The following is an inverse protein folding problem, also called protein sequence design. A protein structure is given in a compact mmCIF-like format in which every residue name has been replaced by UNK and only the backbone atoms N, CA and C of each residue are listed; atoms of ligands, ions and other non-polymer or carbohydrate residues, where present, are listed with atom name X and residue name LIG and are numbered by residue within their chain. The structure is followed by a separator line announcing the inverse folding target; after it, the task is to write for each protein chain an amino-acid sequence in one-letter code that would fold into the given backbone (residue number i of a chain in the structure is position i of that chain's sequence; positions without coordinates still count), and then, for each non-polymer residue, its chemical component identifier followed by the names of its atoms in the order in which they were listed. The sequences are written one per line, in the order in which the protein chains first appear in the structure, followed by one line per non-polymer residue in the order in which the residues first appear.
data_IF_918313999390
#
_entry.id   IF_918313999390
#
_cell.length_a   1.000
_cell.length_b   1.000
_cell.length_c   1.000
_cell.angle_alpha   90.00
_cell.angle_beta   90.00
_cell.angle_gamma   90.00
#
_symmetry.space_group_name_H-M   'P 1'
#
loop_
_entity.id
_entity.type
_entity.pdbx_description
1 polymer ?
#
# COMPACT_ATOMS: atom_id res chain seq x y z
N UNK A 1 -15.15 11.75 10.38
CA UNK A 1 -14.94 12.57 9.36
C UNK A 1 -14.21 12.62 7.91
N UNK A 2 -15.15 12.19 6.93
CA UNK A 2 -14.82 11.60 5.58
C UNK A 2 -13.71 12.07 4.70
N UNK A 3 -12.74 11.22 4.80
CA UNK A 3 -11.40 11.45 4.26
C UNK A 3 -11.87 12.18 2.15
N UNK A 4 -12.92 11.37 1.82
CA UNK A 4 -13.82 12.14 0.66
C UNK A 4 -13.88 13.36 0.54
N UNK A 5 -13.60 14.60 1.93
CA UNK A 5 -14.30 15.94 1.31
C UNK A 5 -12.56 16.66 1.36
N UNK A 6 -11.60 16.11 1.48
CA UNK A 6 -10.53 16.78 1.29
C UNK A 6 -9.85 16.71 0.28
N UNK A 7 -10.48 15.43 -0.80
CA UNK A 7 -9.95 15.12 -2.23
C UNK A 7 -11.46 16.34 -2.92
N UNK A 8 -11.09 17.39 -2.83
CA UNK A 8 -11.27 18.44 -3.91
C UNK A 8 -11.80 17.78 -5.62
N UNK A 9 -12.65 18.48 -6.23
CA UNK A 9 -12.87 17.84 -7.50
C UNK A 9 -11.69 17.88 -8.67
N UNK A 10 -10.57 18.35 -8.56
CA UNK A 10 -9.15 17.99 -9.06
C UNK A 10 -8.44 16.82 -8.53
N UNK A 11 -8.93 16.50 -7.48
CA UNK A 11 -7.96 15.38 -7.00
C UNK A 11 -8.58 13.87 -7.52
N UNK A 12 -10.20 13.80 -7.85
CA UNK A 12 -10.81 12.57 -8.13
C UNK A 12 -10.22 12.22 -9.66
N UNK A 13 -9.84 13.26 -10.24
CA UNK A 13 -9.50 13.18 -11.87
C UNK A 13 -7.84 12.38 -11.43
N UNK A 14 -6.75 12.90 -10.83
CA UNK A 14 -5.52 12.49 -10.62
C UNK A 14 -5.40 11.23 -9.92
N UNK A 15 -6.34 10.88 -9.35
CA UNK A 15 -6.57 9.54 -7.99
C UNK A 15 -7.11 8.46 -9.33
N UNK A 16 -7.81 8.81 -10.52
CA UNK A 16 -8.33 7.81 -11.50
C UNK A 16 -6.97 7.12 -12.21
N UNK A 17 -5.62 8.19 -12.45
CA UNK A 17 -4.86 7.71 -12.80
C UNK A 17 -3.70 6.44 -11.57
N UNK A 18 -3.72 6.54 -10.64
CA UNK A 18 -3.27 6.30 -9.86
C UNK A 18 -3.50 6.48 -8.66
N UNK A 19 -4.43 5.65 -7.74
CA UNK A 19 -4.92 6.14 -6.73
C UNK A 19 -4.26 5.78 -5.12
N UNK A 20 -3.73 4.70 -5.25
CA UNK A 20 -2.70 4.07 -4.37
C UNK A 20 -1.42 5.44 -4.23
N UNK A 21 -0.50 6.01 -5.12
CA UNK A 21 0.16 6.64 -5.55
C UNK A 21 -0.40 8.08 -4.82
N UNK A 22 -1.51 7.95 -5.18
CA UNK A 22 -2.62 9.68 -4.74
C UNK A 22 -2.66 9.82 -2.87
N UNK A 23 -3.27 8.78 -2.90
CA UNK A 23 -3.52 8.25 -1.57
C UNK A 23 -2.52 8.18 -0.72
N UNK A 24 -1.53 7.29 -1.02
CA UNK A 24 -0.37 7.51 -0.02
C UNK A 24 0.69 8.58 0.22
N UNK A 25 0.40 9.52 -1.06
CA UNK A 25 1.37 10.98 -0.50
C UNK A 25 0.79 11.66 0.44
N UNK A 26 -0.80 11.68 0.60
CA UNK A 26 -1.42 12.44 1.31
C UNK A 26 -1.36 11.98 3.23
N UNK A 27 -0.65 13.25 3.40
CA UNK A 27 -0.23 12.66 5.27
C UNK A 27 -1.37 12.46 5.86
N UNK A 28 -1.31 11.33 6.61
CA UNK A 28 -2.38 11.00 7.33
C UNK A 28 -3.43 9.80 6.60
N UNK A 29 -3.60 9.90 5.55
CA UNK A 29 -4.25 8.35 4.92
C UNK A 29 -3.34 7.60 4.65
N UNK A 30 -3.52 6.46 5.43
CA UNK A 30 -2.95 5.09 6.04
C UNK A 30 -3.67 4.09 4.77
N UNK A 31 -2.72 3.55 4.80
CA UNK A 31 -3.19 2.02 3.54
C UNK A 31 -4.44 1.00 3.64
N UNK A 32 -5.02 1.44 4.66
CA UNK A 32 -6.53 1.01 5.04
C UNK A 32 -7.59 1.80 4.23
N UNK A 33 -7.21 2.96 4.47
CA UNK A 33 -8.18 4.31 3.99
C UNK A 33 -7.72 4.46 2.37
N UNK A 34 -7.06 4.05 1.57
CA UNK A 34 -6.30 4.19 0.34
C UNK A 34 -6.72 3.03 -0.39
N UNK A 35 -6.77 1.87 0.33
CA UNK A 35 -7.39 0.58 -0.01
C UNK A 35 -8.64 0.68 -0.45
N UNK A 36 -9.52 1.10 0.62
CA UNK A 36 -11.54 1.24 0.78
C UNK A 36 -11.30 2.55 -0.32
N UNK A 37 -10.90 3.55 -0.65
CA UNK A 37 -11.45 4.63 -1.67
C UNK A 37 -10.98 3.49 -3.12
N UNK A 38 -9.78 2.95 -3.40
CA UNK A 38 -9.32 2.68 -4.67
C UNK A 38 -9.78 1.43 -4.89
N UNK A 39 -10.21 0.85 -4.54
CA UNK A 39 -11.82 -0.24 -4.31
C UNK A 39 -13.21 0.18 -4.64
N UNK A 40 -13.48 1.25 -3.77
CA UNK A 40 -14.66 2.25 -4.22
C UNK A 40 -14.85 2.77 -5.64
N UNK A 41 -13.65 3.25 -6.18
CA UNK A 41 -13.09 3.55 -7.70
C UNK A 41 -13.03 2.61 -8.68
N UNK A 42 -12.96 1.36 -8.33
CA UNK A 42 -13.26 0.16 -9.56
C UNK A 42 -11.31 -0.62 -9.24
N UNK A 43 -10.48 0.00 -8.86
CA UNK A 43 -9.06 -0.07 -8.81
C UNK A 43 -9.43 -2.01 -8.63
N UNK A 44 -8.80 -2.68 -9.46
CA UNK A 44 -8.72 -4.10 -8.92
C UNK A 44 -7.33 -4.98 -7.44
N UNK A 45 -7.84 -5.44 -6.80
CA UNK A 45 -7.11 -5.99 -6.10
C UNK A 45 -6.14 -6.37 -6.32
N UNK A 46 -5.63 -6.73 -7.49
CA UNK A 46 -4.61 -7.75 -8.03
C UNK A 46 -3.43 -6.36 -8.32
N UNK A 47 -3.38 -5.04 -8.35
CA UNK A 47 -2.73 -4.38 -9.00
C UNK A 47 -1.48 -3.71 -8.63
N UNK A 48 -0.56 -3.81 -9.00
CA UNK A 48 1.23 -3.96 -8.44
C UNK A 48 1.11 -2.60 -7.39
N UNK A 49 0.93 -1.26 -7.79
CA UNK A 49 0.45 -0.45 -6.77
C UNK A 49 0.04 -0.75 -5.16
N UNK A 50 -1.10 -1.55 -5.38
CA UNK A 50 -1.60 -2.29 -3.59
C UNK A 50 -0.60 -3.05 -3.45
N UNK A 51 0.38 -3.84 -3.98
CA UNK A 51 1.08 -4.85 -3.17
C UNK A 51 1.74 -3.99 -2.86
N UNK A 52 2.77 -2.64 -3.49
CA UNK A 52 4.01 -2.02 -2.91
C UNK A 52 3.30 -1.16 -1.37
N UNK A 53 2.38 -0.56 -1.63
CA UNK A 53 1.62 0.04 -0.58
C UNK A 53 1.19 -0.62 0.57
N UNK A 54 1.03 -2.04 0.28
CA UNK A 54 0.80 -2.56 1.24
C UNK A 54 1.94 -3.03 2.34
N UNK A 55 2.64 -3.60 1.47
CA UNK A 55 4.38 -3.48 2.03
C UNK A 55 4.33 -2.49 2.70
N UNK A 56 4.97 -1.21 1.92
CA UNK A 56 5.11 -0.13 3.30
C UNK A 56 4.60 0.28 4.18
N UNK A 57 3.19 -0.44 3.73
CA UNK A 57 2.10 -0.04 5.50
C UNK A 57 2.78 -1.19 6.47
N UNK A 58 2.93 -2.05 5.95
CA UNK A 58 3.34 -3.24 7.20
C UNK A 58 5.41 -2.94 7.25
N UNK A 59 5.75 -1.91 6.63
CA UNK A 59 7.12 -1.55 7.09
C UNK A 59 7.56 -0.72 7.92
N UNK A 60 6.00 0.24 7.79
CA UNK A 60 6.31 1.22 8.31
C UNK A 60 5.20 1.27 9.92
N UNK A 61 4.52 0.55 9.65
CA UNK A 61 4.04 -0.30 10.97
C UNK A 61 4.81 -0.99 11.94
N UNK A 62 5.82 -1.65 11.44
CA UNK A 62 7.20 -2.19 12.18
C UNK A 62 7.45 -1.15 12.89
N UNK A 63 8.27 -0.43 12.10
CA UNK A 63 9.04 0.89 12.42
C UNK A 63 8.44 1.62 13.23
N UNK A 64 7.42 1.79 13.29
CA UNK A 64 6.47 2.55 14.32
C UNK A 64 6.19 1.79 15.83
N UNK A 65 6.48 0.15 15.63
CA UNK A 65 6.55 -0.74 16.90
C UNK A 65 8.07 -0.92 17.10
N UNK A 66 8.96 -0.28 17.06
CA UNK A 66 10.39 -0.53 16.95
C UNK A 66 11.10 -1.33 16.20
N UNK A 67 10.56 -2.62 15.54
CA UNK A 67 11.57 -3.51 15.44
C UNK A 67 12.20 -3.05 14.02
N UNK A 68 13.08 -2.86 14.01
CA UNK A 68 13.76 -2.74 12.88
C UNK A 68 14.69 -3.35 12.45
N UNK A 69 14.54 -4.74 12.70
CA UNK A 69 15.02 -6.03 11.77
C UNK A 69 13.61 -6.85 11.70
N UNK A 70 12.77 -6.81 10.24
CA UNK A 70 12.05 -7.34 9.77
C UNK A 70 12.93 -8.31 8.54
N UNK A 71 12.87 -9.19 8.49
CA UNK A 71 13.40 -10.41 7.18
C UNK A 71 12.06 -10.05 6.07
N UNK A 72 12.56 -10.98 4.78
CA UNK A 72 11.65 -10.56 3.27
C UNK A 72 11.01 -11.20 3.48
N UNK A 73 11.03 -12.28 4.55
CA UNK A 73 9.96 -13.45 4.52
C UNK A 73 8.60 -12.94 5.55
N UNK A 74 9.60 -12.34 6.39
CA UNK A 74 8.09 -11.71 7.31
C UNK A 74 7.54 -10.27 6.89
N UNK A 75 8.06 -9.55 6.14
CA UNK A 75 7.23 -9.14 5.37
C UNK A 75 6.62 -9.18 4.18
N UNK A 76 6.60 -10.38 3.69
CA UNK A 76 6.11 -10.92 2.96
C UNK A 76 5.11 -11.46 3.02
N UNK A 77 5.02 -12.63 4.47
CA UNK A 77 3.27 -13.20 5.17
C UNK A 77 3.33 -11.89 5.55
N UNK A 78 3.26 -10.96 5.84
CA UNK A 78 2.35 -9.61 6.80
C UNK A 78 1.74 -9.20 5.85
N UNK A 79 2.31 -8.43 4.35
CA UNK A 79 1.99 -8.47 3.40
C UNK A 79 0.30 -9.27 3.18
N UNK A 80 1.22 -10.73 2.56
CA UNK A 80 0.45 -11.69 2.49
C UNK A 80 -1.10 -11.49 2.98
N UNK A 81 -1.17 -11.55 4.19
CA UNK A 81 -1.95 -11.56 5.23
C UNK A 81 -2.97 -10.28 5.16
N UNK A 82 -2.31 -9.30 4.51
CA UNK A 82 -2.91 -7.79 5.40
C UNK A 82 -3.67 -7.77 3.79
N UNK A 83 -2.98 -8.11 2.61
CA UNK A 83 -3.83 -7.87 1.34
C UNK A 83 -4.93 -9.02 0.73
N UNK A 84 -5.00 -9.88 1.43
CA UNK A 84 -5.19 -11.04 0.84
C UNK A 84 -4.91 -11.88 -0.51
N UNK A 85 -3.20 -11.90 -0.25
CA UNK A 85 -2.52 -12.53 -1.35
C UNK A 85 -1.79 -13.94 -1.21
N UNK A 86 -1.19 -14.49 -1.73
CA UNK A 86 0.23 -15.47 -1.94
C UNK A 86 0.91 -15.10 -1.31
N UNK A 87 1.86 -15.76 -0.27
CA UNK A 87 3.08 -15.18 0.21
C UNK A 87 3.75 -15.05 -1.08
N UNK A 88 3.72 -16.50 -1.68
CA UNK A 88 4.84 -16.42 -2.84
C UNK A 88 5.06 -15.07 -3.81
N UNK A 89 3.48 -14.51 -4.06
CA UNK A 89 3.38 -13.65 -5.00
C UNK A 89 3.88 -11.71 -4.24
N UNK A 90 3.72 -12.05 -2.51
CA UNK A 90 4.16 -10.77 -1.99
C UNK A 90 5.94 -10.67 -1.95
N UNK A 91 6.32 -12.34 -1.61
CA UNK A 91 8.14 -12.11 -1.73
C UNK A 91 8.17 -11.93 -2.66
N UNK A 92 7.89 -12.34 -4.19
CA UNK A 92 8.43 -12.00 -5.04
C UNK A 92 8.58 -10.45 -5.55
N UNK A 93 7.24 -9.05 -5.25
CA UNK A 93 7.39 -8.01 -4.73
C UNK A 93 8.77 -7.44 -3.64
N UNK A 94 8.55 -8.34 -2.78
CA UNK A 94 9.37 -7.32 -1.36
C UNK A 94 11.21 -7.92 -2.69
N UNK A 95 11.07 -8.56 -3.29
CA UNK A 95 12.73 -8.75 -4.01
C UNK A 95 12.89 -8.04 -4.75
N UNK A 96 11.35 -7.86 -5.71
CA UNK A 96 12.06 -6.79 -7.19
C UNK A 96 12.27 -5.39 -6.36
N UNK A 97 11.60 -4.77 -5.17
CA UNK A 97 11.56 -3.55 -4.54
C UNK A 97 12.54 -3.23 -3.51
N UNK A 98 13.50 -4.42 -2.94
CA UNK A 98 14.73 -4.63 -2.66
C UNK A 98 15.83 -4.20 -3.67
N UNK A 99 15.64 -4.77 -4.94
CA UNK A 99 16.79 -5.20 -5.82
C UNK A 99 16.73 -3.55 -6.99
N UNK A 100 15.37 -3.10 -6.54
CA UNK A 100 15.06 -1.65 -7.25
C UNK A 100 15.21 -0.22 -6.09
N UNK A 101 15.78 -0.48 -4.85
CA UNK A 101 16.23 0.37 -3.80
C UNK A 101 15.33 1.24 -3.62
N UNK A 102 13.74 0.58 -3.74
CA UNK A 102 12.98 1.70 -3.42
C UNK A 102 11.62 1.16 -2.15
N UNK A 103 12.65 0.86 -1.36
CA UNK A 103 12.13 0.71 0.47
C UNK A 103 12.46 1.84 1.55
#
# INVERSE_FOLDING_TARGET
MSVFRQLGQETIAKVSANPYRTLLKTRGIGFRIADTMAQSLGCELTHRDRLIAGLRHVVDARSASGHTLATSDELASEGAQLLGVDVARMASVVELLLAHENL
#
